data_IF_101666561238
#
_entry.id   IF_101666561238
#
_cell.length_a   1.000
_cell.length_b   1.000
_cell.length_c   1.000
_cell.angle_alpha   90.00
_cell.angle_beta   90.00
_cell.angle_gamma   90.00
#
_symmetry.space_group_name_H-M   'P 1'
#
loop_
_entity.id
_entity.type
_entity.pdbx_description
1 polymer ?
#
# COMPACT_ATOMS: atom_id res chain seq x y z
N UNK A 1 31.50 -29.93 31.43
CA UNK A 1 31.04 -28.73 30.97
C UNK A 1 30.56 -28.82 29.55
N UNK A 2 29.73 -29.20 29.39
CA UNK A 2 29.12 -29.27 28.13
C UNK A 2 28.22 -28.41 27.51
N UNK A 3 28.43 -27.49 26.38
CA UNK A 3 28.13 -26.28 26.04
C UNK A 3 26.97 -26.84 24.90
N UNK A 4 26.22 -26.88 25.77
CA UNK A 4 24.52 -26.81 24.62
C UNK A 4 24.92 -25.67 23.31
N UNK A 5 24.97 -26.20 22.70
CA UNK A 5 24.68 -25.29 20.82
C UNK A 5 22.99 -24.90 20.71
N UNK A 6 22.41 -24.04 20.71
CA UNK A 6 20.94 -23.81 20.42
C UNK A 6 20.97 -23.90 18.95
N UNK A 7 20.09 -24.69 18.13
CA UNK A 7 19.91 -24.65 17.15
C UNK A 7 19.29 -23.53 16.62
N UNK A 8 20.42 -23.01 15.08
CA UNK A 8 19.40 -22.02 14.80
C UNK A 8 18.51 -22.35 14.04
N UNK A 9 17.18 -21.92 14.05
CA UNK A 9 16.05 -21.87 13.11
C UNK A 9 16.09 -21.23 11.77
N UNK A 10 16.06 -22.27 10.80
CA UNK A 10 16.44 -22.18 9.31
C UNK A 10 14.82 -21.54 9.16
N UNK A 11 15.20 -20.06 8.77
CA UNK A 11 13.77 -19.52 8.33
C UNK A 11 13.44 -20.19 6.93
N UNK A 12 12.28 -20.77 6.73
CA UNK A 12 11.72 -20.91 5.31
C UNK A 12 11.74 -19.75 4.66
N UNK A 13 12.35 -19.85 3.50
CA UNK A 13 11.84 -18.70 2.44
C UNK A 13 10.58 -18.07 2.15
N UNK A 14 10.03 -17.24 2.44
CA UNK A 14 8.78 -16.32 2.40
C UNK A 14 8.56 -17.28 -0.03
N UNK A 15 6.93 -17.03 0.50
CA UNK A 15 6.61 -17.55 -0.50
C UNK A 15 6.79 -16.05 -1.33
N UNK A 16 7.50 -16.13 -2.86
CA UNK A 16 7.60 -15.47 -3.86
C UNK A 16 6.37 -15.09 -4.24
N UNK A 17 6.21 -13.33 -3.71
CA UNK A 17 5.27 -12.62 -4.47
C UNK A 17 4.69 -12.33 -6.04
N UNK A 18 3.88 -13.15 -6.59
CA UNK A 18 4.06 -13.05 -8.27
C UNK A 18 3.83 -11.02 -8.52
N UNK A 19 4.55 -11.09 -9.47
CA UNK A 19 4.45 -9.47 -9.80
C UNK A 19 3.40 -9.43 -10.46
N UNK A 20 2.58 -8.93 -10.64
CA UNK A 20 1.84 -7.96 -11.55
C UNK A 20 1.69 -6.58 -12.19
N UNK A 21 1.36 -6.68 -13.54
CA UNK A 21 1.74 -5.59 -14.01
C UNK A 21 0.33 -5.43 -15.02
N UNK A 22 -0.48 -4.01 -15.24
CA UNK A 22 -1.62 -3.82 -15.49
C UNK A 22 -0.83 -3.24 -17.22
N UNK A 23 -1.19 -3.14 -18.15
CA UNK A 23 -0.44 -2.49 -19.27
C UNK A 23 -1.83 -1.30 -20.12
N UNK A 24 -1.32 -0.20 -20.96
CA UNK A 24 -2.63 0.04 -21.85
C UNK A 24 -1.79 0.39 -23.02
N UNK A 25 -2.22 0.27 -24.35
CA UNK A 25 -1.79 -0.02 -25.37
C UNK A 25 -2.16 1.55 -26.13
N UNK A 26 -0.80 2.51 -26.17
CA UNK A 26 -1.06 3.77 -26.24
C UNK A 26 -1.08 4.43 -27.46
N UNK A 27 -0.60 3.81 -28.90
CA UNK A 27 -1.00 3.81 -30.65
C UNK A 27 -2.23 3.64 -30.55
N UNK A 28 -3.16 4.61 -31.14
CA UNK A 28 -4.38 4.54 -31.38
C UNK A 28 -4.99 3.17 -32.98
N UNK A 29 -3.70 3.79 -33.52
CA UNK A 29 -4.15 2.79 -34.88
C UNK A 29 -3.59 1.36 -35.15
N UNK A 30 -4.28 1.03 -34.98
CA UNK A 30 -4.28 -0.64 -35.29
C UNK A 30 -3.71 -1.08 -37.24
N UNK A 31 -4.07 0.25 -37.79
CA UNK A 31 -3.67 -0.50 -39.27
C UNK A 31 -2.80 -0.16 -40.05
N UNK A 32 -1.86 0.88 -38.87
CA UNK A 32 -0.50 1.20 -39.92
C UNK A 32 0.36 0.17 -38.99
N UNK A 33 0.72 -1.04 -39.89
CA UNK A 33 1.46 -2.72 -39.89
C UNK A 33 3.30 -1.85 -39.69
N UNK A 34 3.55 -0.65 -39.75
CA UNK A 34 4.55 -0.12 -39.64
C UNK A 34 4.76 0.57 -38.70
N UNK A 35 4.33 0.72 -37.44
CA UNK A 35 3.92 1.30 -36.12
C UNK A 35 4.10 0.03 -35.25
N UNK A 36 5.29 -0.13 -34.33
CA UNK A 36 5.75 -0.48 -33.37
C UNK A 36 4.65 -0.70 -32.09
N UNK A 37 4.20 -1.76 -31.38
CA UNK A 37 2.98 -1.48 -30.17
C UNK A 37 4.09 -0.85 -28.87
N UNK A 38 3.33 -0.11 -28.78
CA UNK A 38 3.82 0.65 -27.09
C UNK A 38 3.13 0.21 -26.14
N UNK A 39 3.03 0.04 -25.42
CA UNK A 39 2.88 -0.57 -24.16
C UNK A 39 3.13 -0.05 -22.89
N UNK A 40 2.00 1.41 -22.19
CA UNK A 40 2.63 1.92 -21.22
C UNK A 40 1.91 0.74 -19.82
N UNK A 41 2.35 1.33 -18.51
CA UNK A 41 2.25 0.50 -17.48
C UNK A 41 1.18 1.39 -17.04
N UNK A 42 0.62 1.05 -15.82
CA UNK A 42 -0.57 1.97 -15.02
C UNK A 42 0.38 1.74 -13.81
N UNK A 43 0.33 3.26 -13.01
CA UNK A 43 0.95 3.50 -11.83
C UNK A 43 0.76 2.28 -10.87
N UNK A 44 1.78 2.42 -9.49
CA UNK A 44 1.47 1.39 -8.82
C UNK A 44 0.09 1.32 -7.96
N UNK A 45 -0.59 2.00 -7.73
CA UNK A 45 -2.05 2.44 -7.17
C UNK A 45 -2.85 2.43 -7.93
N UNK A 46 -3.03 2.28 -9.20
CA UNK A 46 -3.98 2.37 -10.39
C UNK A 46 -3.60 0.58 -10.65
N UNK A 47 -2.67 0.23 -11.12
CA UNK A 47 -2.30 -1.28 -10.88
C UNK A 47 -3.09 -1.56 -9.59
N UNK A 48 -2.83 -1.40 -8.50
CA UNK A 48 -4.07 -2.09 -7.58
C UNK A 48 -5.00 -2.00 -7.47
N UNK A 49 -5.88 -0.79 -7.98
CA UNK A 49 -7.07 -1.04 -8.19
C UNK A 49 -7.69 -1.86 -8.85
N UNK A 50 -7.16 -1.96 -10.20
CA UNK A 50 -7.43 -2.69 -11.79
C UNK A 50 -7.43 -4.00 -11.10
N UNK A 51 -6.76 -4.75 -10.45
CA UNK A 51 -6.10 -5.75 -9.60
C UNK A 51 -7.22 -6.22 -8.62
N UNK A 52 -7.41 -5.03 -7.49
CA UNK A 52 -8.36 -5.67 -6.27
C UNK A 52 -9.74 -5.88 -7.01
N UNK A 53 -9.69 -5.15 -8.30
CA UNK A 53 -11.24 -4.96 -9.00
C UNK A 53 -11.50 -6.56 -9.77
N UNK A 54 -10.38 -6.98 -10.53
CA UNK A 54 -10.30 -8.04 -11.23
C UNK A 54 -10.76 -9.24 -10.22
N UNK A 55 -9.67 -9.48 -8.88
CA UNK A 55 -9.99 -10.80 -8.21
C UNK A 55 -10.90 -10.53 -7.52
N UNK A 56 -11.63 -9.54 -7.29
CA UNK A 56 -13.47 -9.06 -7.02
C UNK A 56 -14.51 -9.28 -8.09
N UNK A 57 -14.25 -10.24 -9.16
CA UNK A 57 -14.91 -10.09 -10.29
C UNK A 57 -15.75 -9.18 -10.82
N UNK A 58 -15.26 -7.93 -10.40
CA UNK A 58 -15.92 -7.01 -10.67
C UNK A 58 -16.00 -6.70 -12.44
N UNK A 59 -17.02 -6.27 -13.02
CA UNK A 59 -17.09 -6.07 -14.73
C UNK A 59 -15.83 -4.68 -15.06
N UNK A 60 -16.08 -3.66 -14.25
CA UNK A 60 -15.41 -2.53 -14.21
C UNK A 60 -14.03 -2.27 -13.64
N UNK A 61 -13.58 -1.33 -13.28
CA UNK A 61 -12.56 -0.56 -12.47
C UNK A 61 -12.72 0.63 -13.09
N UNK A 62 -12.87 1.57 -11.82
CA UNK A 62 -12.71 2.93 -12.16
C UNK A 62 -11.46 3.91 -11.33
N UNK A 63 -10.76 4.33 -12.33
CA UNK A 63 -10.08 5.40 -12.10
C UNK A 63 -10.27 6.65 -12.70
N UNK A 64 -9.01 8.08 -12.15
CA UNK A 64 -9.77 9.09 -11.87
C UNK A 64 -10.06 9.54 -13.44
N UNK A 65 -9.35 9.38 -14.72
CA UNK A 65 -9.24 9.93 -16.01
C UNK A 65 -9.68 8.99 -16.79
N UNK A 66 -10.15 7.41 -16.54
CA UNK A 66 -11.02 6.57 -17.27
C UNK A 66 -11.19 5.61 -16.80
N UNK A 67 -11.86 4.81 -17.03
CA UNK A 67 -12.49 3.39 -16.85
C UNK A 67 -11.89 1.70 -17.63
N UNK A 68 -11.43 0.78 -16.96
CA UNK A 68 -11.25 -0.05 -17.42
C UNK A 68 -12.44 -1.59 -17.47
N UNK A 69 -13.31 -1.85 -18.56
CA UNK A 69 -14.12 -2.66 -19.01
C UNK A 69 -12.65 -4.20 -18.43
N UNK A 70 -13.12 -4.48 -17.38
CA UNK A 70 -12.26 -6.18 -17.28
C UNK A 70 -13.37 -7.26 -18.19
N UNK A 71 -14.35 -7.32 -18.54
CA UNK A 71 -14.49 -8.38 -19.34
C UNK A 71 -14.04 -8.33 -20.94
N UNK A 72 -14.02 -7.38 -21.49
CA UNK A 72 -13.40 -7.05 -22.64
C UNK A 72 -11.69 -6.59 -22.51
N UNK A 73 -10.66 -6.17 -21.81
CA UNK A 73 -9.88 -5.81 -21.30
C UNK A 73 -9.45 -4.80 -22.38
N UNK A 74 -10.18 -3.32 -22.10
CA UNK A 74 -10.89 -2.37 -22.48
C UNK A 74 -11.00 -1.00 -21.77
N UNK A 75 -9.57 -0.57 -22.10
CA UNK A 75 -9.54 1.41 -21.06
C UNK A 75 -10.70 2.46 -22.10
N UNK A 76 -11.23 2.72 -21.30
CA UNK A 76 -12.45 4.18 -21.66
C UNK A 76 -12.21 4.99 -21.25
N UNK A 77 -11.98 6.49 -21.81
CA UNK A 77 -11.71 7.85 -21.58
C UNK A 77 -13.16 7.98 -20.51
N UNK A 78 -12.86 8.91 -19.01
CA UNK A 78 -14.10 9.23 -18.80
C UNK A 78 -14.22 10.83 -19.33
N UNK A 79 -13.64 11.20 -20.19
CA UNK A 79 -13.83 12.39 -21.08
C UNK A 79 -14.36 12.33 -22.54
N UNK A 80 -14.06 11.02 -22.98
CA UNK A 80 -14.61 10.61 -24.37
C UNK A 80 -14.72 9.10 -24.52
N UNK A 81 -16.09 8.83 -24.58
CA UNK A 81 -16.09 7.23 -24.70
C UNK A 81 -15.62 6.93 -25.85
N UNK A 82 -15.86 7.52 -27.21
CA UNK A 82 -15.16 6.86 -28.35
C UNK A 82 -13.19 6.94 -28.38
N UNK A 83 -12.58 6.94 -27.15
CA UNK A 83 -11.45 6.81 -26.79
C UNK A 83 -11.30 5.28 -26.22
N UNK A 84 -11.27 4.71 -27.03
CA UNK A 84 -11.00 3.00 -26.32
C UNK A 84 -9.37 2.36 -26.94
N UNK A 85 -8.84 1.85 -25.35
CA UNK A 85 -7.49 1.31 -25.87
C UNK A 85 -7.47 -0.01 -25.54
N UNK A 86 -6.84 -1.30 -25.96
CA UNK A 86 -6.59 -2.59 -25.39
C UNK A 86 -5.72 -2.16 -24.41
N UNK A 87 -6.10 -3.20 -23.02
CA UNK A 87 -5.41 -3.25 -21.99
C UNK A 87 -4.68 -4.65 -21.90
N UNK A 88 -3.90 -5.12 -21.11
CA UNK A 88 -3.41 -5.96 -20.63
C UNK A 88 -2.94 -6.53 -19.33
N UNK A 89 -2.90 -8.08 -18.85
CA UNK A 89 -2.37 -8.04 -17.64
C UNK A 89 -1.21 -9.38 -17.56
N UNK A 90 0.12 -8.56 -17.17
CA UNK A 90 1.17 -9.24 -17.61
C UNK A 90 1.49 -9.90 -15.97
N UNK A 91 1.44 -11.46 -16.29
CA UNK A 91 2.32 -11.90 -14.88
C UNK A 91 4.01 -11.72 -15.43
N UNK A 92 4.58 -11.57 -14.00
CA UNK A 92 6.29 -11.56 -14.21
C UNK A 92 6.51 -12.65 -13.83
N UNK A 93 6.91 -13.93 -13.96
CA UNK A 93 7.40 -14.86 -14.12
C UNK A 93 8.87 -14.68 -13.21
N UNK A 94 8.67 -14.82 -11.82
CA UNK A 94 10.28 -14.42 -11.59
C UNK A 94 10.38 -12.62 -11.41
N UNK A 95 10.35 -12.08 -10.07
CA UNK A 95 11.42 -10.77 -10.28
C UNK A 95 12.72 -11.57 -9.92
N UNK A 96 13.67 -12.01 -10.56
CA UNK A 96 14.97 -11.93 -10.40
C UNK A 96 15.34 -10.86 -9.35
N UNK A 97 15.60 -11.37 -8.49
CA UNK A 97 15.91 -10.43 -6.97
C UNK A 97 17.01 -9.24 -7.32
N UNK A 98 17.61 -9.11 -8.43
CA UNK A 98 18.43 -8.45 -8.64
C UNK A 98 18.10 -7.16 -9.25
N UNK A 99 17.39 -6.72 -9.04
CA UNK A 99 16.88 -4.68 -9.54
C UNK A 99 16.74 -4.41 -8.06
N UNK A 100 17.49 -4.52 -6.88
CA UNK A 100 17.81 -3.88 -5.54
C UNK A 100 18.58 -3.03 -6.02
N UNK A 101 18.82 -1.21 -6.27
CA UNK A 101 19.55 -1.11 -5.94
C UNK A 101 20.78 -1.02 -4.64
N UNK A 102 21.50 -2.28 -4.78
CA UNK A 102 22.57 -2.45 -3.38
C UNK A 102 23.16 -0.92 -2.77
N UNK A 103 23.41 -0.01 -3.43
CA UNK A 103 23.40 1.25 -2.98
C UNK A 103 22.47 2.41 -2.10
N UNK A 104 21.31 1.52 -1.84
CA UNK A 104 20.05 2.33 -0.77
C UNK A 104 20.15 1.39 0.17
N UNK A 105 20.69 0.45 0.10
CA UNK A 105 21.04 -1.35 1.37
C UNK A 105 22.40 -0.96 2.03
N UNK A 106 23.27 -0.55 0.91
CA UNK A 106 24.57 0.14 2.06
C UNK A 106 24.36 0.72 3.24
N UNK A 107 24.46 0.33 4.32
CA UNK A 107 24.74 0.68 5.91
C UNK A 107 25.17 2.05 5.41
N UNK A 108 24.05 3.46 5.43
CA UNK A 108 24.51 4.62 5.86
C UNK A 108 24.54 4.45 6.96
N UNK A 109 25.81 4.16 8.18
CA UNK A 109 25.54 4.09 9.55
C UNK A 109 24.76 5.07 10.16
N UNK A 110 23.82 5.05 10.31
CA UNK A 110 23.09 5.86 11.31
C UNK A 110 24.06 6.05 12.85
N UNK A 111 24.31 6.56 13.21
CA UNK A 111 25.33 6.58 14.27
C UNK A 111 24.36 6.19 15.25
N UNK A 112 25.05 5.34 16.32
CA UNK A 112 24.06 5.00 17.54
C UNK A 112 23.81 5.99 18.11
N UNK A 113 24.73 7.27 18.09
CA UNK A 113 24.39 8.18 19.10
C UNK A 113 23.04 9.04 18.35
N UNK A 114 22.86 9.15 17.29
CA UNK A 114 22.01 9.80 17.11
C UNK A 114 20.50 8.67 16.28
N UNK A 115 20.04 7.75 16.99
CA UNK A 115 18.44 7.79 16.42
C UNK A 115 17.65 8.48 15.94
N UNK A 116 16.72 7.48 15.19
CA UNK A 116 15.69 8.92 14.59
C UNK A 116 14.97 9.30 15.27
N UNK A 117 15.28 9.75 16.49
CA UNK A 117 14.82 11.27 17.23
C UNK A 117 15.61 12.40 16.42
N UNK A 118 14.27 12.55 16.17
CA UNK A 118 14.27 14.16 16.07
C UNK A 118 14.66 15.12 16.41
N UNK A 119 16.18 15.09 16.75
CA UNK A 119 16.69 16.52 17.87
C UNK A 119 15.17 17.33 17.75
N UNK A 120 14.99 17.75 16.86
CA UNK A 120 13.57 18.91 16.88
C UNK A 120 12.76 17.50 16.95
N UNK A 121 11.94 18.03 18.06
CA UNK A 121 10.45 17.00 18.61
C UNK A 121 9.65 18.07 17.86
N UNK A 122 10.20 18.54 16.66
CA UNK A 122 8.96 19.48 15.93
C UNK A 122 7.89 18.88 15.39
N UNK A 123 8.03 17.50 14.25
CA UNK A 123 7.66 17.19 13.79
C UNK A 123 6.03 16.85 14.49
N UNK A 124 6.54 15.54 15.38
CA UNK A 124 5.40 14.99 16.62
C UNK A 124 4.72 15.86 17.47
N UNK A 125 5.55 16.84 17.68
CA UNK A 125 5.06 18.36 18.69
C UNK A 125 4.18 19.31 17.84
N UNK A 126 4.17 19.33 16.61
CA UNK A 126 3.69 20.25 15.62
C UNK A 126 2.12 19.18 15.59
N UNK A 127 2.48 18.35 15.40
CA UNK A 127 1.13 17.47 15.14
C UNK A 127 0.14 17.28 16.28
N UNK A 128 1.10 16.71 17.73
CA UNK A 128 0.37 17.09 18.87
C UNK A 128 -0.19 18.70 18.98
N UNK A 129 0.42 19.40 19.03
CA UNK A 129 -0.14 20.94 18.67
C UNK A 129 -1.84 20.97 18.17
N UNK A 130 -1.06 20.55 16.78
CA UNK A 130 -2.16 20.96 15.92
C UNK A 130 -3.52 19.83 15.98
N UNK A 131 -3.32 18.64 16.47
CA UNK A 131 -4.40 18.15 16.60
C UNK A 131 -4.83 17.78 18.71
N UNK A 132 -4.73 18.81 19.28
CA UNK A 132 -4.96 19.04 20.60
C UNK A 132 -4.39 17.59 21.03
N UNK A 133 -3.71 17.06 21.11
CA UNK A 133 -3.31 15.63 21.97
C UNK A 133 -2.29 15.58 22.81
N UNK A 134 -2.70 15.36 23.97
CA UNK A 134 -2.22 16.24 25.32
C UNK A 134 -1.25 14.44 25.79
N UNK A 135 -1.77 13.37 25.50
CA UNK A 135 -0.66 12.34 25.57
C UNK A 135 -0.10 11.73 24.73
N UNK A 136 0.88 11.00 24.49
CA UNK A 136 1.32 9.81 23.99
C UNK A 136 0.39 9.06 22.79
N UNK A 137 0.21 9.22 21.56
CA UNK A 137 -0.21 8.38 20.65
C UNK A 137 -0.17 7.22 21.03
N UNK A 138 0.44 6.52 21.34
CA UNK A 138 1.43 5.01 21.39
C UNK A 138 0.30 4.68 22.36
N UNK A 139 0.24 5.52 23.84
CA UNK A 139 -0.40 4.65 24.85
C UNK A 139 -1.71 5.12 24.95
N UNK A 140 -2.37 5.99 23.73
CA UNK A 140 -4.01 6.27 23.48
C UNK A 140 -4.42 5.80 22.23
N UNK A 141 -5.19 4.64 22.29
CA UNK A 141 -5.60 3.52 21.29
C UNK A 141 -6.72 5.11 20.77
N UNK A 142 -7.52 5.91 21.30
CA UNK A 142 -8.58 6.62 20.64
C UNK A 142 -7.79 7.43 20.46
N UNK A 143 -6.61 8.14 20.49
CA UNK A 143 -5.72 9.09 20.00
C UNK A 143 -5.05 8.29 19.04
N UNK A 144 -4.62 7.32 18.68
CA UNK A 144 -4.41 6.54 17.41
C UNK A 144 -5.37 6.57 16.37
N UNK A 145 -6.62 6.08 16.87
CA UNK A 145 -7.41 5.61 15.43
C UNK A 145 -7.60 6.81 15.23
N UNK A 146 -7.93 8.21 15.73
CA UNK A 146 -8.56 9.39 15.49
C UNK A 146 -7.52 10.18 14.69
N UNK A 147 -6.03 9.79 14.70
CA UNK A 147 -4.79 10.16 13.65
C UNK A 147 -5.25 9.82 12.59
N UNK A 148 -5.55 8.49 12.53
CA UNK A 148 -5.55 7.26 11.44
C UNK A 148 -6.98 7.48 10.58
N UNK A 149 -7.51 8.10 11.26
CA UNK A 149 -9.22 8.67 10.56
C UNK A 149 -8.52 9.74 9.71
N UNK A 150 -7.55 10.36 10.90
CA UNK A 150 -7.57 12.08 10.13
C UNK A 150 -6.52 11.89 8.79
N UNK A 151 -5.52 11.14 8.89
CA UNK A 151 -4.40 11.16 8.35
C UNK A 151 -5.56 10.30 6.81
N UNK A 152 -6.41 9.35 6.66
CA UNK A 152 -7.18 8.98 5.76
C UNK A 152 -7.95 10.10 4.91
N UNK A 153 -8.87 10.85 5.89
CA UNK A 153 -9.24 12.27 5.52
C UNK A 153 -8.21 13.03 4.54
N UNK A 154 -7.04 13.12 4.93
CA UNK A 154 -6.23 13.84 4.23
C UNK A 154 -6.07 13.21 2.90
N UNK A 155 -5.81 12.31 2.45
CA UNK A 155 -5.64 11.57 1.44
C UNK A 155 -6.79 12.25 0.38
N UNK A 156 -7.91 11.81 0.90
CA UNK A 156 -9.00 11.89 0.09
C UNK A 156 -9.22 13.56 -0.32
N UNK A 157 -8.91 14.53 0.64
CA UNK A 157 -8.75 15.85 0.47
C UNK A 157 -7.44 15.95 -0.81
N UNK A 158 -6.31 15.48 -0.32
CA UNK A 158 -5.44 15.83 -1.56
C UNK A 158 -5.78 15.35 -3.05
N UNK A 159 -6.08 13.85 -2.74
CA UNK A 159 -6.37 13.34 -4.07
C UNK A 159 -7.52 14.21 -4.94
N UNK A 160 -8.55 14.44 -4.36
CA UNK A 160 -9.51 15.13 -5.02
C UNK A 160 -8.55 17.03 -5.24
N UNK A 161 -7.69 17.95 -5.17
CA UNK A 161 -7.10 18.40 -5.30
C UNK A 161 -6.27 18.56 -6.47
N UNK A 162 -5.23 17.19 -6.58
CA UNK A 162 -4.97 16.88 -7.40
C UNK A 162 -5.72 16.14 -8.84
N UNK A 163 -6.62 15.86 -8.54
CA UNK A 163 -7.07 15.75 -9.54
C UNK A 163 -7.14 13.81 -9.29
N UNK A 164 -6.78 13.31 -8.43
CA UNK A 164 -6.43 11.79 -8.51
C UNK A 164 -7.41 11.17 -7.17
N UNK A 165 -8.67 11.63 -7.27
CA UNK A 165 -9.90 11.24 -6.36
C UNK A 165 -9.80 9.56 -6.38
N UNK A 166 -9.61 9.10 -6.73
CA UNK A 166 -9.88 7.59 -6.61
C UNK A 166 -8.54 6.55 -6.14
N UNK A 167 -7.62 7.59 -6.42
CA UNK A 167 -6.08 6.98 -5.77
C UNK A 167 -6.42 7.66 -4.22
N UNK A 168 -6.88 8.68 -4.04
CA UNK A 168 -6.66 9.05 -2.59
C UNK A 168 -7.99 8.03 -1.75
N UNK A 169 -8.77 7.89 -2.41
CA UNK A 169 -10.07 7.11 -1.65
C UNK A 169 -9.62 5.66 -1.67
N UNK A 170 -8.54 5.36 -2.48
CA UNK A 170 -8.12 3.95 -2.36
C UNK A 170 -7.46 4.09 -1.40
N UNK A 171 -6.14 4.77 -1.00
CA UNK A 171 -5.15 5.05 0.28
C UNK A 171 -5.97 5.07 1.45
N UNK A 172 -6.75 5.58 1.65
CA UNK A 172 -7.57 6.47 2.53
C UNK A 172 -7.86 4.77 3.23
N UNK A 173 -8.84 4.16 2.41
CA UNK A 173 -9.27 3.07 2.84
C UNK A 173 -8.27 1.67 2.97
N UNK A 174 -7.16 1.40 2.06
CA UNK A 174 -6.22 1.07 2.38
C UNK A 174 -5.88 0.88 3.88
N UNK A 175 -5.41 2.58 4.23
CA UNK A 175 -5.16 2.85 5.82
C UNK A 175 -5.85 2.49 6.51
N UNK A 176 -6.90 2.09 6.58
CA UNK A 176 -8.25 1.63 7.79
C UNK A 176 -8.43 0.45 7.60
N UNK A 177 -8.19 -0.07 6.18
CA UNK A 177 -8.30 -1.99 6.47
C UNK A 177 -7.05 -2.19 6.84
N UNK A 178 -5.71 -1.79 7.04
CA UNK A 178 -4.36 -2.28 7.61
C UNK A 178 -4.78 -2.49 9.43
N UNK A 179 -5.03 -1.16 9.83
CA UNK A 179 -5.73 -0.56 11.56
C UNK A 179 -6.42 -1.55 11.91
N UNK A 180 -7.31 -2.22 10.79
CA UNK A 180 -8.23 -3.42 11.12
C UNK A 180 -8.08 -4.29 11.97
N UNK A 181 -6.81 -4.68 11.08
CA UNK A 181 -6.28 -6.34 11.78
C UNK A 181 -5.31 -5.50 12.94
N UNK A 182 -4.73 -4.79 13.27
CA UNK A 182 -4.10 -4.74 14.46
C UNK A 182 -5.04 -4.95 15.72
N UNK A 183 -6.20 -4.21 15.26
CA UNK A 183 -7.49 -4.37 16.82
C UNK A 183 -7.68 -5.73 16.93
N UNK A 184 -7.45 -6.51 15.68
CA UNK A 184 -8.36 -7.97 16.76
C UNK A 184 -7.03 -8.77 17.39
N UNK A 185 -5.68 -8.69 16.93
CA UNK A 185 -4.46 -9.24 17.78
C UNK A 185 -4.50 -8.29 19.35
N UNK A 186 -4.65 -6.99 19.41
CA UNK A 186 -4.53 -6.64 20.38
C UNK A 186 -5.70 -6.72 21.79
N UNK A 187 -6.83 -7.62 21.09
CA UNK A 187 -7.93 -7.74 22.11
C UNK A 187 -7.55 -9.35 23.04
N UNK A 188 -6.79 -10.09 21.64
CA UNK A 188 -6.43 -11.13 22.23
C UNK A 188 -5.35 -10.97 23.13
N UNK A 189 -4.25 -10.43 23.53
CA UNK A 189 -3.50 -10.26 24.29
C UNK A 189 -4.15 -9.57 25.81
N UNK A 190 -4.92 -8.59 25.43
CA UNK A 190 -5.62 -8.22 26.85
C UNK A 190 -6.51 -9.40 27.74
N UNK A 191 -7.34 -10.01 26.77
CA UNK A 191 -7.95 -11.20 27.60
C UNK A 191 -7.12 -12.21 28.16
N UNK A 192 -5.83 -12.43 27.88
CA UNK A 192 -5.03 -13.39 28.63
C UNK A 192 -4.39 -13.39 29.62
N UNK A 193 -4.66 -11.56 29.91
CA UNK A 193 -4.16 -11.28 31.05
C UNK A 193 -4.85 -11.32 32.55
N UNK A 194 -6.45 -11.55 32.62
CA UNK A 194 -7.42 -11.38 33.51
C UNK A 194 -7.72 -12.79 34.38
N UNK A 195 -7.01 -14.12 34.00
CA UNK A 195 -7.55 -15.15 34.53
C UNK A 195 -6.59 -16.26 35.23
N UNK A 196 -5.62 -15.58 35.94
CA UNK A 196 -5.18 -15.70 37.23
C UNK A 196 -5.50 -15.32 38.77
N UNK A 197 -6.77 -14.71 39.13
CA UNK A 197 -6.80 -14.82 40.49
C UNK A 197 -7.86 -16.24 41.11
N UNK A 198 -7.51 -17.03 41.60
CA UNK A 198 -8.54 -17.70 42.38
C UNK A 198 -8.39 -17.48 43.62
N UNK A 199 -8.95 -16.93 44.65
CA UNK A 199 -8.52 -16.80 46.22
C UNK A 199 -8.77 -18.68 46.46
N UNK A 200 -7.77 -19.31 47.08
CA UNK A 200 -7.99 -20.13 48.34
C UNK A 200 -7.40 -19.73 49.58
#
# INVERSE_FOLDING_TARGET
MSSTVKGMKVMSPEPIQQRIEWMWKSNSDTQSHSQQEEWHCYSDIETAIIEEAFQEKLSEAVLDECRIDLKYFLQISNRDENIRRPVKRVHHEQVEAGRLREARFMPNPVAPSAPFRDPQLGFLYATRKYFNIRRDPDDDYGTRRMLIERAAEGFIIEGKKLGKQKEGEWLARQLLKNNAGLFSISIANNVLITNDIIPY
#
